data_IF_609504006427
#
_entry.id   IF_609504006427
#
_cell.length_a   1.000
_cell.length_b   1.000
_cell.length_c   1.000
_cell.angle_alpha   90.00
_cell.angle_beta   90.00
_cell.angle_gamma   90.00
#
_symmetry.space_group_name_H-M   'P 1'
#
loop_
_entity.id
_entity.type
_entity.pdbx_description
1 polymer ?
#
# COMPACT_ATOMS: atom_id res chain seq x y z
N UNK A 1 -39.13 14.27 -46.84
CA UNK A 1 -37.90 14.21 -45.43
C UNK A 1 -37.67 15.37 -44.52
N UNK A 2 -38.36 15.64 -43.13
CA UNK A 2 -38.11 16.50 -42.40
C UNK A 2 -36.24 16.18 -41.90
N UNK A 3 -36.02 17.34 -42.32
CA UNK A 3 -34.06 17.41 -41.75
C UNK A 3 -34.16 17.47 -40.37
N UNK A 4 -34.94 18.04 -39.89
CA UNK A 4 -35.40 17.88 -38.17
C UNK A 4 -35.30 16.61 -37.40
N UNK A 5 -35.74 15.94 -38.31
CA UNK A 5 -35.85 14.36 -37.12
C UNK A 5 -34.91 13.50 -37.51
N UNK A 6 -33.69 13.52 -38.64
CA UNK A 6 -32.59 13.19 -38.54
C UNK A 6 -31.47 13.04 -37.81
N UNK A 7 -31.91 14.54 -37.23
CA UNK A 7 -30.75 15.28 -36.19
C UNK A 7 -30.57 15.12 -35.38
N UNK A 8 -32.03 14.75 -34.37
CA UNK A 8 -32.58 14.04 -33.75
C UNK A 8 -32.58 12.63 -33.30
N UNK A 9 -32.89 11.75 -34.47
CA UNK A 9 -32.55 9.84 -34.32
C UNK A 9 -30.56 9.91 -34.39
N UNK A 10 -30.04 10.56 -34.97
CA UNK A 10 -28.62 10.78 -34.88
C UNK A 10 -27.84 11.04 -33.66
N UNK A 11 -28.36 11.69 -32.72
CA UNK A 11 -27.88 11.65 -31.20
C UNK A 11 -28.56 10.75 -30.40
N UNK A 12 -29.41 10.10 -30.61
CA UNK A 12 -29.90 8.72 -29.52
C UNK A 12 -28.86 7.56 -30.02
N UNK A 13 -28.50 7.71 -31.21
CA UNK A 13 -27.91 5.98 -31.61
C UNK A 13 -26.06 6.16 -31.03
N UNK A 14 -25.15 7.27 -30.85
CA UNK A 14 -23.91 7.37 -31.17
C UNK A 14 -23.96 7.63 -29.35
N UNK A 15 -24.22 7.66 -28.59
CA UNK A 15 -24.13 7.62 -27.16
C UNK A 15 -24.04 6.09 -26.72
N UNK A 16 -24.75 5.13 -27.30
CA UNK A 16 -24.34 3.59 -27.08
C UNK A 16 -23.30 2.97 -27.35
N UNK A 17 -22.47 3.30 -28.19
CA UNK A 17 -20.97 2.45 -28.34
C UNK A 17 -20.01 3.14 -27.32
N UNK A 18 -20.14 4.32 -26.74
CA UNK A 18 -18.36 4.15 -26.06
C UNK A 18 -18.36 3.85 -24.28
N UNK A 19 -19.13 3.56 -23.54
CA UNK A 19 -19.17 2.44 -22.91
C UNK A 19 -18.72 0.67 -23.12
N UNK A 20 -17.67 0.63 -23.38
CA UNK A 20 -16.66 -0.94 -23.59
C UNK A 20 -16.55 -1.07 -21.85
N UNK A 21 -17.29 -2.15 -21.84
CA UNK A 21 -17.02 -2.91 -20.43
C UNK A 21 -15.38 -3.20 -19.76
N UNK A 22 -14.83 -2.50 -18.86
CA UNK A 22 -13.53 -2.58 -18.71
C UNK A 22 -12.75 -4.34 -19.02
N UNK A 23 -13.39 -4.92 -18.85
CA UNK A 23 -13.12 -6.41 -19.19
C UNK A 23 -12.40 -7.15 -20.63
N UNK A 24 -13.56 -6.12 -21.42
CA UNK A 24 -13.67 -6.69 -22.71
C UNK A 24 -12.33 -5.72 -23.57
N UNK A 25 -11.65 -4.86 -22.74
CA UNK A 25 -10.26 -4.33 -23.01
C UNK A 25 -9.03 -4.87 -22.44
N UNK A 26 -9.20 -5.40 -21.12
CA UNK A 26 -8.41 -6.03 -20.32
C UNK A 26 -7.91 -6.92 -20.51
N UNK A 27 -8.42 -7.55 -21.90
CA UNK A 27 -8.00 -9.11 -22.02
C UNK A 27 -6.66 -9.15 -23.17
N UNK A 28 -6.72 -7.60 -23.36
CA UNK A 28 -5.07 -7.42 -24.45
C UNK A 28 -3.91 -7.33 -23.75
N UNK A 29 -3.87 -7.66 -22.33
CA UNK A 29 -2.50 -7.02 -22.10
C UNK A 29 -2.11 -6.14 -21.82
N UNK A 30 -2.94 -4.84 -21.99
CA UNK A 30 -3.06 -3.82 -21.07
C UNK A 30 -3.70 -3.00 -20.35
N UNK A 31 -3.83 -2.35 -19.21
CA UNK A 31 -4.43 -2.44 -17.96
C UNK A 31 -4.02 -0.32 -18.73
N UNK A 32 -5.95 0.11 -19.25
CA UNK A 32 -5.70 1.51 -19.04
C UNK A 32 -5.17 2.50 -18.41
N UNK A 33 -4.62 3.17 -18.84
CA UNK A 33 -4.50 4.34 -18.48
C UNK A 33 -5.04 4.90 -16.74
N UNK A 34 -6.75 4.80 -16.90
CA UNK A 34 -7.97 5.31 -16.12
C UNK A 34 -7.91 3.76 -15.08
N UNK A 35 -7.18 2.29 -15.38
CA UNK A 35 -7.09 1.66 -14.38
C UNK A 35 -5.57 1.01 -13.26
N UNK A 36 -5.01 2.52 -13.54
CA UNK A 36 -3.48 2.21 -13.20
C UNK A 36 -3.79 3.27 -11.51
N UNK A 37 -3.80 2.68 -10.81
CA UNK A 37 -3.67 3.53 -9.41
C UNK A 37 -2.21 4.86 -9.27
N UNK A 38 -2.64 6.09 -8.90
CA UNK A 38 -1.75 7.30 -8.66
C UNK A 38 -0.89 6.94 -7.07
N UNK A 39 0.08 6.22 -7.14
CA UNK A 39 0.85 6.42 -5.83
C UNK A 39 1.29 6.89 -5.05
N UNK A 40 1.68 7.87 -4.23
CA UNK A 40 2.89 8.15 -3.45
C UNK A 40 3.30 7.66 -2.74
N UNK A 41 4.93 7.71 -2.62
CA UNK A 41 6.23 6.97 -1.99
C UNK A 41 6.20 8.45 -0.61
N UNK A 42 6.90 8.07 0.36
CA UNK A 42 6.64 8.70 1.80
C UNK A 42 7.65 7.15 2.57
N UNK A 43 9.32 8.21 2.45
CA UNK A 43 10.22 7.56 2.88
C UNK A 43 10.96 6.67 1.99
N UNK A 44 11.08 7.07 1.06
CA UNK A 44 11.71 6.73 -0.49
C UNK A 44 13.07 6.08 -0.87
N UNK A 45 13.61 6.09 0.47
CA UNK A 45 14.86 5.33 0.14
C UNK A 45 15.05 4.10 1.18
N UNK A 46 16.09 3.32 1.04
CA UNK A 46 16.46 2.21 1.52
C UNK A 46 15.10 0.90 0.87
N UNK A 47 14.20 0.60 2.00
CA UNK A 47 13.15 -0.27 1.74
C UNK A 47 12.15 0.00 0.89
N UNK A 48 12.04 1.96 0.70
CA UNK A 48 10.75 2.39 0.01
C UNK A 48 11.03 2.45 -1.16
N UNK A 49 12.37 2.64 -1.70
CA UNK A 49 13.02 2.48 -2.82
C UNK A 49 12.15 1.14 -3.59
N UNK A 50 12.62 -0.12 -3.09
CA UNK A 50 12.37 -1.33 -3.25
C UNK A 50 10.55 -1.51 -3.58
N UNK A 51 10.38 -0.77 -2.60
CA UNK A 51 8.78 -1.12 -2.89
C UNK A 51 8.07 -0.86 -3.82
N UNK A 52 8.94 1.03 -4.19
CA UNK A 52 8.18 1.77 -4.98
C UNK A 52 8.54 1.09 -6.78
N UNK A 53 10.15 -0.16 -6.76
CA UNK A 53 10.06 -0.47 -7.73
C UNK A 53 9.51 -1.67 -8.09
N UNK A 54 8.73 -2.28 -7.23
CA UNK A 54 7.70 -3.27 -7.45
C UNK A 54 6.12 -2.76 -7.51
N UNK A 55 5.93 -1.56 -7.46
CA UNK A 55 4.93 -0.92 -8.12
C UNK A 55 4.61 -0.74 -9.65
N UNK A 56 4.78 -2.01 -10.21
CA UNK A 56 5.12 -2.11 -11.99
C UNK A 56 4.13 -1.78 -12.15
N UNK A 57 4.02 -0.82 -13.26
CA UNK A 57 2.83 -0.62 -13.83
C UNK A 57 1.27 0.36 -13.57
N UNK A 58 1.85 1.11 -11.89
CA UNK A 58 1.30 1.67 -11.66
C UNK A 58 2.05 3.19 -11.90
N UNK A 59 1.41 4.41 -11.66
CA UNK A 59 1.67 6.06 -11.68
C UNK A 59 2.65 6.34 -10.59
N UNK A 60 3.56 6.63 -10.40
CA UNK A 60 4.20 6.75 -9.42
C UNK A 60 4.04 8.44 -9.30
N UNK A 61 2.94 9.42 -8.65
CA UNK A 61 3.11 10.82 -8.92
C UNK A 61 3.64 11.62 -8.10
N UNK A 62 3.78 11.48 -6.83
CA UNK A 62 4.60 11.90 -5.58
C UNK A 62 5.68 11.25 -4.84
N UNK A 63 6.30 11.56 -4.56
CA UNK A 63 7.73 11.08 -3.61
C UNK A 63 7.76 12.17 -3.06
N UNK A 64 7.96 11.76 -1.48
CA UNK A 64 7.92 12.49 -0.08
C UNK A 64 9.01 11.64 0.39
N UNK A 65 10.27 12.62 1.39
CA UNK A 65 11.44 12.31 2.07
C UNK A 65 11.95 13.19 2.51
N UNK A 66 12.19 13.58 3.62
CA UNK A 66 13.13 14.70 4.86
C UNK A 66 14.32 14.75 4.15
N UNK A 67 15.53 13.44 3.54
CA UNK A 67 16.54 13.73 3.19
C UNK A 67 16.87 13.69 1.73
N UNK A 68 16.76 14.67 1.08
CA UNK A 68 17.00 14.62 -0.43
C UNK A 68 17.91 14.53 -0.93
N UNK A 69 19.31 14.43 -0.74
CA UNK A 69 20.56 13.81 -0.87
C UNK A 69 20.10 12.46 -0.70
N UNK A 70 20.03 11.47 0.43
CA UNK A 70 20.00 10.22 0.52
C UNK A 70 19.03 9.52 -0.75
N UNK A 71 17.82 10.39 -1.02
CA UNK A 71 16.82 10.15 -1.76
C UNK A 71 16.91 10.24 -3.38
N UNK A 72 17.86 10.99 -3.49
CA UNK A 72 18.30 11.19 -4.93
C UNK A 72 18.29 10.46 -6.45
N UNK A 73 18.92 9.68 -6.24
CA UNK A 73 18.71 8.45 -6.97
C UNK A 73 17.60 7.57 -7.27
N UNK A 74 16.60 7.72 -6.16
CA UNK A 74 15.15 7.83 -6.15
C UNK A 74 13.84 9.14 -7.03
N UNK A 75 14.88 9.75 -7.05
CA UNK A 75 13.96 10.73 -7.43
C UNK A 75 14.65 11.04 -9.52
N UNK A 76 15.88 10.42 -9.20
CA UNK A 76 16.34 9.97 -10.83
C UNK A 76 15.62 9.11 -11.38
N UNK A 77 14.93 8.04 -10.66
CA UNK A 77 14.30 7.03 -11.33
C UNK A 77 12.91 7.04 -11.35
N UNK A 78 12.49 8.12 -10.93
CA UNK A 78 10.91 8.63 -11.40
C UNK A 78 11.07 10.47 -11.34
N UNK A 79 11.49 10.86 -12.78
CA UNK A 79 11.61 12.30 -12.61
C UNK A 79 10.11 13.00 -12.86
N UNK A 80 9.31 12.16 -13.20
CA UNK A 80 7.86 12.67 -13.52
C UNK A 80 7.00 13.23 -12.08
N UNK A 81 7.32 12.78 -11.14
CA UNK A 81 6.91 12.51 -9.52
C UNK A 81 7.14 13.33 -8.64
N UNK A 82 6.09 14.46 -8.88
CA UNK A 82 6.50 15.57 -7.68
C UNK A 82 7.06 15.69 -6.35
N UNK A 83 8.40 16.12 -6.16
CA UNK A 83 9.12 16.19 -5.16
C UNK A 83 8.40 16.65 -3.68
N UNK A 84 8.33 16.16 -2.44
CA UNK A 84 8.07 16.76 -1.15
C UNK A 84 9.00 16.69 -0.21
N UNK A 85 9.20 17.86 0.83
CA UNK A 85 10.09 16.95 1.92
C UNK A 85 9.42 17.08 3.08
N UNK A 86 7.92 17.32 3.00
CA UNK A 86 7.02 16.97 4.16
C UNK A 86 5.77 16.30 3.54
N UNK A 87 5.33 15.42 4.14
CA UNK A 87 4.43 14.27 3.76
C UNK A 87 2.90 15.49 3.68
N UNK A 88 2.63 16.04 5.09
CA UNK A 88 1.69 17.30 5.04
C UNK A 88 1.63 17.76 4.16
N UNK A 89 1.97 18.34 3.45
CA UNK A 89 2.20 19.65 2.49
C UNK A 89 1.80 18.68 1.61
N UNK A 90 2.71 17.14 1.45
CA UNK A 90 2.16 16.52 -0.32
C UNK A 90 1.11 16.40 -0.30
N UNK A 91 0.14 15.63 1.23
CA UNK A 91 -1.52 15.07 1.39
C UNK A 91 -2.02 16.27 1.27
N UNK A 92 -2.11 17.74 1.43
CA UNK A 92 -2.66 18.27 0.94
C UNK A 92 -2.30 19.47 -0.35
N UNK A 93 -1.72 19.28 -0.89
CA UNK A 93 -1.17 19.65 -2.40
C UNK A 93 -1.45 18.97 -3.50
N UNK A 94 -1.21 17.32 -3.30
CA UNK A 94 -0.89 16.63 -4.30
C UNK A 94 -2.36 15.78 -4.24
N UNK A 95 -3.49 16.31 -5.20
CA UNK A 95 -4.60 15.60 -5.17
C UNK A 95 -5.46 14.64 -5.78
N UNK A 96 -4.10 14.23 -6.86
CA UNK A 96 -4.54 12.67 -7.61
C UNK A 96 -3.59 11.76 -7.19
N UNK A 97 -4.01 11.26 -5.88
CA UNK A 97 -3.50 10.05 -4.75
C UNK A 97 -4.35 9.05 -4.70
N UNK A 98 -4.73 8.06 -5.11
CA UNK A 98 -5.56 7.04 -5.06
C UNK A 98 -4.74 5.77 -3.80
N UNK A 99 -3.42 5.76 -3.21
CA UNK A 99 -2.84 4.67 -2.70
C UNK A 99 -1.43 6.05 -2.30
N UNK A 100 -0.78 5.89 -0.89
CA UNK A 100 0.06 6.07 -0.13
C UNK A 100 0.88 4.24 -0.06
N UNK A 101 2.48 4.37 -0.33
CA UNK A 101 3.73 3.59 0.22
C UNK A 101 4.60 4.23 1.35
N UNK A 102 4.21 4.06 2.66
CA UNK A 102 4.81 4.51 3.57
C UNK A 102 6.27 3.13 4.17
N UNK A 103 7.63 3.85 3.89
CA UNK A 103 8.43 2.98 4.52
C UNK A 103 9.60 3.90 5.55
N UNK A 104 9.11 4.86 5.99
CA UNK A 104 10.05 5.74 6.93
C UNK A 104 10.53 4.69 8.15
N UNK A 105 11.26 5.66 9.10
CA UNK A 105 11.12 4.46 10.38
C UNK A 105 10.00 4.16 10.74
N UNK A 106 10.25 3.59 11.59
CA UNK A 106 9.18 2.37 12.22
C UNK A 106 7.76 3.64 13.31
N UNK A 107 8.62 4.40 14.13
CA UNK A 107 8.28 5.30 15.06
C UNK A 107 7.11 6.16 14.51
N UNK A 108 7.83 6.42 13.08
CA UNK A 108 6.53 7.45 12.32
C UNK A 108 5.54 7.23 11.67
N UNK A 109 5.22 5.71 11.67
CA UNK A 109 4.33 4.50 10.48
C UNK A 109 3.27 5.52 11.13
N UNK A 110 2.70 5.42 12.27
CA UNK A 110 1.21 5.48 12.73
C UNK A 110 0.99 7.22 12.74
N UNK A 111 1.76 8.25 12.63
CA UNK A 111 1.60 9.44 12.34
C UNK A 111 1.26 9.94 10.79
N UNK A 112 1.88 9.00 10.02
CA UNK A 112 1.96 9.55 8.57
C UNK A 112 0.64 8.37 7.76
N UNK A 113 0.67 7.27 8.49
CA UNK A 113 -0.63 6.32 8.02
C UNK A 113 -1.93 7.17 8.41
N UNK A 114 -2.04 7.54 9.72
CA UNK A 114 -3.36 8.14 9.92
C UNK A 114 -3.66 9.04 9.29
N UNK A 115 -3.12 10.34 8.97
CA UNK A 115 -4.12 10.98 7.97
C UNK A 115 -4.32 10.94 6.47
N UNK A 116 -3.04 9.92 6.14
CA UNK A 116 -3.35 9.53 4.61
C UNK A 116 -4.67 8.39 5.18
N UNK A 117 -5.01 7.90 5.76
CA UNK A 117 -6.14 7.16 5.34
C UNK A 117 -7.41 8.21 6.14
N UNK A 118 -7.62 8.77 7.13
CA UNK A 118 -8.63 9.89 7.08
C UNK A 118 -9.03 10.77 5.47
N UNK A 119 -7.67 11.02 4.54
CA UNK A 119 -7.91 11.45 3.68
C UNK A 119 -8.57 10.35 2.45
N UNK A 120 -8.73 9.29 2.96
CA UNK A 120 -9.30 8.22 1.88
C UNK A 120 -8.03 7.49 1.35
N UNK A 121 -6.98 7.89 1.46
CA UNK A 121 -5.96 6.68 0.52
C UNK A 121 -5.70 5.95 1.34
N UNK A 122 -5.54 4.97 0.51
CA UNK A 122 -5.04 3.46 0.75
C UNK A 122 -3.63 3.32 0.77
N UNK A 123 -3.53 2.16 1.86
CA UNK A 123 -2.21 2.78 2.42
C UNK A 123 -1.53 1.15 2.54
N UNK A 124 -0.38 1.11 2.14
CA UNK A 124 0.69 0.31 2.15
C UNK A 124 1.83 0.83 2.90
N UNK A 125 1.90 0.16 4.17
CA UNK A 125 2.56 0.70 5.13
C UNK A 125 3.68 -0.82 5.79
N UNK A 126 4.88 -0.52 5.64
CA UNK A 126 5.81 -0.95 5.88
C UNK A 126 6.24 -1.52 7.11
N UNK A 127 6.75 -2.99 7.34
CA UNK A 127 6.98 -3.34 9.01
C UNK A 127 8.45 -3.07 9.31
N UNK A 128 8.12 -3.18 11.02
CA UNK A 128 7.20 -3.11 11.59
C UNK A 128 5.96 -2.44 11.77
N UNK A 129 4.24 -2.99 11.99
CA UNK A 129 3.66 -2.12 11.70
C UNK A 129 3.39 -0.44 12.36
N UNK A 130 3.64 -0.71 13.47
CA UNK A 130 3.35 0.56 14.41
C UNK A 130 4.51 0.32 16.12
N UNK A 131 5.08 1.26 16.05
CA UNK A 131 5.87 1.25 17.49
C UNK A 131 5.08 0.99 18.86
N UNK A 132 3.74 0.68 18.96
CA UNK A 132 3.03 0.65 20.10
C UNK A 132 1.90 -0.70 19.46
N UNK A 133 1.69 -1.15 19.99
CA UNK A 133 -0.29 -2.22 20.06
C UNK A 133 -1.53 -1.22 19.93
N UNK A 134 -1.30 -0.20 20.92
CA UNK A 134 -2.53 1.11 20.71
C UNK A 134 -2.21 1.46 19.33
N UNK A 135 -1.13 1.92 19.39
CA UNK A 135 -1.60 2.39 17.12
C UNK A 135 -1.93 1.41 16.28
N UNK A 136 -1.33 0.14 16.39
CA UNK A 136 -1.51 -1.25 15.50
C UNK A 136 -3.36 -0.92 15.49
N UNK A 137 -4.10 -0.77 16.79
CA UNK A 137 -5.50 -0.75 16.93
C UNK A 137 -6.36 -0.11 16.73
N UNK A 138 -5.50 1.42 16.92
CA UNK A 138 -5.66 2.88 16.41
C UNK A 138 -6.24 2.74 14.60
N UNK A 139 -4.91 2.42 14.01
CA UNK A 139 -4.90 2.22 12.85
C UNK A 139 -5.94 1.20 12.12
N UNK A 140 -6.55 -0.05 13.00
CA UNK A 140 -7.39 -0.91 12.50
C UNK A 140 -8.51 -0.04 12.53
N UNK A 141 -9.55 0.44 13.15
CA UNK A 141 -10.31 0.93 13.14
C UNK A 141 -10.43 2.36 12.85
N UNK A 142 -9.34 2.54 12.10
CA UNK A 142 -9.17 3.42 10.95
C UNK A 142 -9.64 3.21 9.67
N UNK A 143 -9.06 1.88 9.57
CA UNK A 143 -9.34 1.43 7.98
C UNK A 143 -10.38 1.43 8.16
N UNK A 144 -11.32 0.42 9.16
CA UNK A 144 -12.55 0.27 8.94
C UNK A 144 -14.06 1.36 9.02
N UNK A 145 -13.03 2.65 9.55
CA UNK A 145 -14.04 3.75 9.72
C UNK A 145 -13.97 4.44 8.38
N UNK A 146 -13.13 4.29 7.86
CA UNK A 146 -12.71 5.16 6.19
C UNK A 146 -13.35 4.09 5.06
N UNK A 147 -13.21 2.88 5.26
CA UNK A 147 -13.29 1.96 4.27
C UNK A 147 -11.91 1.68 3.10
N UNK A 148 -10.75 2.23 3.35
CA UNK A 148 -9.23 2.41 2.92
C UNK A 148 -9.10 0.92 3.00
N UNK A 149 -8.89 0.06 1.98
CA UNK A 149 -8.04 -0.79 1.62
C UNK A 149 -6.68 -0.42 2.40
N UNK A 150 -6.14 -1.61 3.54
CA UNK A 150 -4.28 -1.54 3.78
C UNK A 150 -4.00 -2.89 3.34
N UNK A 151 -2.37 -2.82 3.82
CA UNK A 151 -1.22 -3.90 3.58
C UNK A 151 -0.45 -3.37 4.21
N UNK A 152 0.19 -4.32 4.73
CA UNK A 152 1.77 -4.54 6.01
C UNK A 152 2.47 -4.65 5.13
N UNK A 153 3.54 -4.36 4.81
CA UNK A 153 4.80 -4.97 3.87
C UNK A 153 5.78 -5.52 4.78
N UNK A 154 4.79 -7.27 4.78
CA UNK A 154 5.45 -7.94 5.77
C UNK A 154 6.05 -8.91 4.35
N UNK A 155 7.28 -9.05 3.38
CA UNK A 155 6.78 -9.32 1.99
C UNK A 155 7.48 -10.62 2.32
N UNK A 156 7.96 -11.16 3.36
CA UNK A 156 8.51 -13.02 3.79
C UNK A 156 7.51 -13.47 3.70
N UNK A 157 5.95 -13.19 3.62
CA UNK A 157 4.66 -13.80 3.59
C UNK A 157 4.49 -13.83 2.32
N UNK A 158 5.10 -12.73 1.36
CA UNK A 158 4.13 -12.37 -0.12
C UNK A 158 5.23 -13.59 -1.36
N UNK A 159 6.03 -14.89 -0.85
CA UNK A 159 6.25 -15.72 -1.57
C UNK A 159 5.59 -16.97 -1.66
N UNK A 160 6.00 -17.79 -3.06
CA UNK A 160 5.48 -18.95 -3.42
C UNK A 160 5.29 -19.95 -2.62
N UNK A 161 6.74 -20.13 -2.14
CA UNK A 161 7.16 -20.74 -0.98
C UNK A 161 5.85 -20.80 0.05
N UNK A 162 5.61 -19.71 1.20
CA UNK A 162 5.11 -19.39 1.77
C UNK A 162 3.58 -19.55 1.68
N UNK A 163 3.43 -19.72 0.68
CA UNK A 163 1.98 -20.14 -0.29
C UNK A 163 1.99 -21.38 0.21
N UNK A 164 2.96 -21.99 -1.23
CA UNK A 164 2.72 -23.58 -0.55
C UNK A 164 2.90 -24.60 0.63
N UNK A 165 3.63 -23.66 1.71
CA UNK A 165 3.70 -24.22 2.90
C UNK A 165 2.42 -24.11 3.50
N UNK A 166 1.56 -22.98 3.43
CA UNK A 166 0.24 -22.83 4.12
C UNK A 166 -0.83 -23.76 3.48
N UNK A 167 -0.64 -23.79 2.09
CA UNK A 167 -1.43 -25.05 1.46
C UNK A 167 -1.18 -26.71 1.81
N UNK A 168 0.28 -26.86 1.93
CA UNK A 168 0.63 -27.75 2.65
C UNK A 168 -0.36 -28.17 4.00
N UNK A 169 -0.05 -27.49 4.85
CA UNK A 169 -0.57 -27.15 6.06
C UNK A 169 -2.21 -27.21 5.99
N UNK A 170 -2.75 -26.32 4.82
CA UNK A 170 -4.48 -26.60 5.51
C UNK A 170 -5.27 -27.68 4.65
N UNK A 171 -4.09 -28.43 3.67
CA UNK A 171 -4.70 -29.78 3.09
C UNK A 171 -5.17 -30.53 4.01
N UNK A 172 -4.58 -30.73 5.31
CA UNK A 172 -4.62 -31.57 6.12
C UNK A 172 -3.40 -32.76 6.37
N UNK A 173 -2.76 -33.10 4.72
CA UNK A 173 -2.06 -34.11 5.04
C UNK A 173 -1.18 -34.41 5.68
N UNK A 174 -0.43 -33.39 6.53
CA UNK A 174 0.23 -33.96 7.77
C UNK A 174 -0.30 -34.16 8.97
N UNK A 175 -1.94 -33.81 8.63
CA UNK A 175 -2.11 -34.56 9.96
C UNK A 175 -2.50 -33.44 11.41
N UNK A 176 -2.47 -33.67 12.25
CA UNK A 176 -2.38 -32.70 13.22
C UNK A 176 -1.21 -31.93 13.64
N UNK A 177 -1.26 -30.60 13.43
CA UNK A 177 0.74 -30.02 13.68
C UNK A 177 0.78 -29.82 15.35
N UNK A 178 1.60 -30.63 15.56
CA UNK A 178 2.59 -30.38 16.99
C UNK A 178 2.85 -29.28 17.42
N UNK A 179 4.56 -28.85 16.79
CA UNK A 179 5.47 -28.13 16.63
C UNK A 179 5.88 -27.37 15.26
N UNK A 180 6.04 -26.44 15.62
CA UNK A 180 6.69 -26.00 14.58
C UNK A 180 8.16 -25.01 15.00
N UNK A 181 9.37 -25.09 13.99
CA UNK A 181 10.62 -24.55 14.76
C UNK A 181 11.06 -23.64 13.47
N UNK A 182 11.09 -22.43 14.48
CA UNK A 182 11.64 -21.21 13.58
C UNK A 182 12.60 -20.76 13.74
N UNK A 183 13.45 -20.66 12.75
CA UNK A 183 15.07 -20.00 13.21
C UNK A 183 15.30 -18.78 12.20
N UNK A 184 15.92 -17.83 12.87
CA UNK A 184 16.16 -16.70 11.93
C UNK A 184 18.08 -16.50 11.99
N UNK A 185 18.63 -16.46 11.17
CA UNK A 185 20.16 -16.43 10.92
C UNK A 185 20.40 -14.66 10.75
N UNK A 186 19.52 -13.65 11.30
CA UNK A 186 19.78 -12.57 11.08
C UNK A 186 19.62 -12.00 12.86
N UNK A 187 21.43 -11.80 13.34
CA UNK A 187 21.03 -11.21 14.27
C UNK A 187 21.28 -9.77 14.35
N UNK A 188 20.52 -8.84 13.24
CA UNK A 188 20.60 -7.59 13.07
C UNK A 188 20.25 -6.75 14.03
N UNK A 189 19.06 -7.19 14.80
CA UNK A 189 18.61 -6.72 16.57
C UNK A 189 18.41 -7.28 17.10
N UNK A 190 18.60 -6.99 18.64
CA UNK A 190 18.58 -7.31 19.86
C UNK A 190 17.53 -8.26 20.12
N UNK A 191 17.34 -9.65 20.14
CA UNK A 191 16.45 -11.02 20.32
C UNK A 191 16.40 -10.84 21.47
N UNK A 192 14.73 -10.20 21.85
CA UNK A 192 14.15 -10.71 22.98
C UNK A 192 14.72 -9.07 23.60
N UNK A 193 13.19 -8.51 24.18
CA UNK A 193 13.35 -7.68 25.52
C UNK A 193 13.85 -8.46 27.07
N UNK A 194 14.71 -8.16 27.72
CA UNK A 194 15.25 -8.43 28.99
C UNK A 194 13.56 -8.80 29.38
N UNK A 195 13.35 -9.61 30.13
CA UNK A 195 12.32 -10.01 30.77
C UNK A 195 12.15 -8.68 32.19
N UNK A 196 10.61 -8.11 31.81
CA UNK A 196 10.94 -6.96 32.56
C UNK A 196 10.99 -7.46 34.03
N UNK A 197 11.72 -6.88 34.85
CA UNK A 197 12.29 -6.92 36.26
C UNK A 197 11.10 -7.08 37.30
N UNK A 198 9.89 -6.40 36.43
CA UNK A 198 8.81 -6.44 37.66
C UNK A 198 7.53 -6.67 36.47
N UNK A 199 6.56 -7.89 37.15
CA UNK A 199 5.19 -8.34 36.84
C UNK A 199 4.95 -7.20 36.64
N UNK A 200 3.59 -6.57 35.03
CA UNK A 200 2.79 -5.63 35.04
C UNK A 200 1.39 -6.81 34.77
N UNK A 201 0.39 -6.48 35.61
CA UNK A 201 -0.81 -6.83 35.39
C UNK A 201 -1.01 -6.44 34.62
N UNK A 202 -2.04 -7.64 33.40
CA UNK A 202 -2.74 -7.12 32.25
C UNK A 202 -4.01 -6.26 32.77
N UNK A 203 -4.47 -5.05 32.38
CA UNK A 203 -5.20 -4.24 32.88
C UNK A 203 -6.65 -5.48 32.47
N UNK A 204 -7.57 -4.46 32.99
CA UNK A 204 -8.74 -5.13 33.21
C UNK A 204 -9.62 -4.67 31.91
N UNK A 205 -9.90 -5.69 30.80
CA UNK A 205 -11.31 -5.34 29.34
C UNK A 205 -12.45 -4.48 30.03
#
# INVERSE_FOLDING_TARGET
MKRRSFVKNVGATSLALTVVPNFAVSGLGHTAPSDKLNIAGIGIGGKGKNNLRNMVGQNIVALCDCDYAYADPVFSEYPKAKKYKDYRIMLEKQKNIDAVVIATPDHTHALIAAPAMELGKHTYLQKPLTHSIWESRYLTKLAEKTGVVTQMGNEGHSSDTVYEVAEVVQSGCLGTIREAHVWTNRPIWRQGMPKPLKEVAVPET
#
